data_IF_752201472083
#
_entry.id   IF_752201472083
#
_cell.length_a   1.000
_cell.length_b   1.000
_cell.length_c   1.000
_cell.angle_alpha   90.00
_cell.angle_beta   90.00
_cell.angle_gamma   90.00
#
_symmetry.space_group_name_H-M   'P 1'
#
loop_
_entity.id
_entity.type
_entity.pdbx_description
1 polymer ?
#
# COMPACT_ATOMS: atom_id res chain seq x y z
N UNK A 1 -5.61 9.52 -16.13
CA UNK A 1 -6.57 8.38 -16.35
C UNK A 1 -8.27 8.81 -16.22
N UNK A 2 -8.82 7.90 -16.98
CA UNK A 2 -10.60 8.63 -16.88
C UNK A 2 -11.05 9.12 -16.35
N UNK A 3 -10.63 8.63 -15.23
CA UNK A 3 -11.86 8.90 -13.86
C UNK A 3 -11.63 10.34 -13.15
N UNK A 4 -10.42 10.97 -13.43
CA UNK A 4 -9.80 12.12 -13.17
C UNK A 4 -8.81 11.57 -12.07
N UNK A 5 -8.76 10.28 -11.57
CA UNK A 5 -7.64 9.55 -10.69
C UNK A 5 -6.30 10.19 -10.87
N UNK A 6 -5.52 10.80 -9.98
CA UNK A 6 -4.09 10.64 -9.65
C UNK A 6 -3.53 9.68 -10.14
N UNK A 7 -2.32 9.79 -11.28
CA UNK A 7 -1.34 8.92 -11.65
C UNK A 7 -0.67 7.81 -10.68
N UNK A 8 -0.94 8.43 -9.54
CA UNK A 8 -0.41 8.04 -8.69
C UNK A 8 -0.10 5.98 -8.18
N UNK A 9 -0.69 5.29 -9.47
CA UNK A 9 -0.57 3.89 -9.44
C UNK A 9 1.14 3.76 -9.75
N UNK A 10 1.32 3.43 -8.92
CA UNK A 10 2.62 2.44 -8.97
C UNK A 10 2.15 1.07 -9.75
N UNK A 11 2.35 0.88 -11.30
CA UNK A 11 1.85 -0.38 -11.75
C UNK A 11 2.98 -1.51 -11.12
N UNK A 12 3.87 -1.73 -10.12
CA UNK A 12 4.43 -2.38 -9.29
C UNK A 12 4.05 -3.57 -8.47
N UNK A 13 3.10 -2.47 -7.80
CA UNK A 13 1.97 -3.44 -6.96
C UNK A 13 0.45 -4.05 -7.47
N UNK A 14 0.31 -5.36 -7.20
CA UNK A 14 -0.56 -6.26 -7.64
C UNK A 14 -2.41 -5.82 -7.66
N UNK A 15 -2.32 -4.76 -6.30
CA UNK A 15 -3.26 -4.38 -6.52
C UNK A 15 -4.02 -3.11 -7.35
N UNK A 16 -2.53 -2.31 -7.61
CA UNK A 16 -3.20 -1.39 -8.55
C UNK A 16 -3.12 -1.90 -10.22
N UNK A 17 -2.51 -2.87 -10.48
CA UNK A 17 -3.04 -4.03 -11.80
C UNK A 17 -4.19 -4.40 -11.45
N UNK A 18 -4.95 -4.80 -10.47
CA UNK A 18 -6.41 -5.60 -10.39
C UNK A 18 -7.15 -4.14 -10.30
N UNK A 19 -7.13 -3.01 -9.93
CA UNK A 19 -8.19 -1.80 -9.96
C UNK A 19 -8.04 -1.26 -11.60
N UNK A 20 -7.02 -1.33 -11.85
CA UNK A 20 -7.12 -0.82 -13.50
C UNK A 20 -7.60 -2.01 -14.36
N UNK A 21 -7.52 -3.21 -14.46
CA UNK A 21 -8.35 -3.83 -15.28
C UNK A 21 -9.68 -3.70 -14.76
N UNK A 22 -10.11 -3.93 -13.18
CA UNK A 22 -11.49 -3.38 -13.20
C UNK A 22 -12.00 -2.43 -13.69
N UNK A 23 -11.35 -0.83 -13.26
CA UNK A 23 -11.55 0.02 -14.26
C UNK A 23 -11.42 0.95 -15.50
N UNK A 24 -10.64 -0.07 -16.26
CA UNK A 24 -10.91 -0.47 -17.80
C UNK A 24 -11.83 -1.41 -18.21
N UNK A 25 -12.26 -2.45 -17.70
CA UNK A 25 -13.54 -3.04 -18.02
C UNK A 25 -15.00 -2.01 -17.83
N UNK A 26 -14.97 -1.23 -16.46
CA UNK A 26 -16.26 -0.73 -16.12
C UNK A 26 -16.48 0.00 -17.06
N UNK A 27 -15.39 0.69 -17.45
CA UNK A 27 -15.72 2.35 -18.54
C UNK A 27 -16.18 1.06 -20.14
N UNK A 28 -15.18 0.24 -20.35
CA UNK A 28 -15.77 -0.60 -21.40
C UNK A 28 -17.29 -1.19 -21.52
N UNK A 29 -18.49 -1.51 -20.17
CA UNK A 29 -19.11 -1.73 -19.76
C UNK A 29 -20.02 -0.25 -20.12
N UNK A 30 -19.62 0.81 -19.01
CA UNK A 30 -20.24 1.59 -19.60
C UNK A 30 -20.49 2.33 -21.09
N UNK A 31 -19.38 2.31 -21.85
CA UNK A 31 -19.44 3.06 -22.86
C UNK A 31 -20.35 1.56 -24.41
N UNK A 32 -19.93 0.33 -23.83
CA UNK A 32 -21.40 -0.72 -24.39
C UNK A 32 -22.25 -0.08 -24.16
N UNK A 33 -23.00 -0.40 -22.76
CA UNK A 33 -24.06 0.09 -21.97
C UNK A 33 -24.82 1.44 -22.89
N UNK A 34 -24.16 2.44 -22.80
CA UNK A 34 -24.90 3.44 -23.82
C UNK A 34 -24.60 3.76 -25.28
N UNK A 35 -23.87 2.70 -25.96
CA UNK A 35 -23.63 2.90 -27.17
C UNK A 35 -22.80 4.02 -27.33
N UNK A 36 -21.59 4.63 -26.60
CA UNK A 36 -20.35 5.08 -26.41
C UNK A 36 -19.14 5.07 -27.18
N UNK A 37 -18.98 5.36 -28.53
CA UNK A 37 -17.61 4.41 -28.90
C UNK A 37 -16.77 4.80 -28.65
N UNK A 38 -16.04 6.49 -27.88
CA UNK A 38 -15.34 7.10 -27.78
C UNK A 38 -15.54 8.19 -26.65
N UNK A 39 -14.63 8.10 -25.62
CA UNK A 39 -14.83 9.05 -24.79
C UNK A 39 -13.45 9.55 -24.15
N UNK A 40 -13.17 10.81 -24.06
CA UNK A 40 -11.71 11.35 -23.68
C UNK A 40 -11.39 10.95 -22.20
N UNK A 41 -12.51 11.10 -21.50
CA UNK A 41 -12.66 11.10 -19.89
C UNK A 41 -14.02 11.05 -19.53
N UNK A 42 -14.61 10.87 -18.12
CA UNK A 42 -15.59 10.93 -17.48
C UNK A 42 -16.55 11.91 -18.08
N UNK A 43 -15.78 13.21 -18.10
CA UNK A 43 -16.84 14.61 -18.23
C UNK A 43 -17.52 14.14 -19.66
N UNK A 44 -16.55 13.79 -20.85
CA UNK A 44 -17.16 13.68 -21.92
C UNK A 44 -17.54 12.67 -22.24
N UNK A 45 -17.35 11.74 -21.57
CA UNK A 45 -18.48 11.04 -21.63
C UNK A 45 -19.84 11.05 -21.21
N UNK A 46 -20.20 11.87 -20.52
CA UNK A 46 -21.39 12.02 -19.78
C UNK A 46 -21.99 13.36 -20.71
N UNK A 47 -21.17 14.37 -21.55
CA UNK A 47 -21.21 15.01 -22.12
C UNK A 47 -22.59 14.24 -23.63
N UNK A 48 -21.93 13.29 -23.93
CA UNK A 48 -22.31 12.40 -25.15
C UNK A 48 -23.76 11.50 -24.41
N UNK A 49 -23.56 10.73 -23.10
CA UNK A 49 -24.66 10.55 -23.05
C UNK A 49 -26.08 11.80 -22.93
N UNK A 50 -25.19 12.21 -22.35
CA UNK A 50 -26.52 13.67 -21.98
C UNK A 50 -27.44 14.32 -23.41
N UNK A 51 -26.22 13.94 -24.58
CA UNK A 51 -27.02 14.22 -25.60
C UNK A 51 -28.13 13.01 -26.50
N UNK A 52 -27.99 11.70 -25.88
CA UNK A 52 -28.46 11.12 -26.15
C UNK A 52 -30.24 10.65 -26.07
N UNK A 53 -31.17 10.40 -26.75
CA UNK A 53 -32.79 10.51 -25.91
C UNK A 53 -32.60 9.01 -24.91
N UNK A 54 -32.30 9.33 -24.02
CA UNK A 54 -32.33 8.48 -22.77
C UNK A 54 -33.61 7.82 -22.45
N UNK A 55 -34.20 6.79 -22.06
CA UNK A 55 -35.22 6.25 -21.35
C UNK A 55 -35.75 6.81 -19.68
N UNK A 56 -36.64 6.57 -19.29
CA UNK A 56 -36.31 6.94 -17.57
C UNK A 56 -35.63 6.76 -16.80
N UNK A 57 -35.67 5.20 -16.73
CA UNK A 57 -34.55 4.40 -15.68
C UNK A 57 -32.82 4.68 -16.33
N UNK A 58 -32.52 4.84 -17.60
CA UNK A 58 -31.23 5.23 -17.74
C UNK A 58 -31.03 6.94 -17.18
N UNK A 59 -32.04 7.50 -17.32
CA UNK A 59 -32.14 9.15 -16.62
C UNK A 59 -31.61 8.75 -15.62
N UNK A 60 -32.30 8.09 -14.67
CA UNK A 60 -31.28 7.96 -13.33
C UNK A 60 -30.48 6.68 -12.94
N UNK A 61 -30.36 6.27 -13.71
CA UNK A 61 -28.55 6.21 -13.90
C UNK A 61 -27.93 6.77 -14.09
N UNK A 62 -27.70 7.35 -15.04
CA UNK A 62 -26.64 8.78 -15.33
C UNK A 62 -26.76 9.77 -14.12
N UNK A 63 -28.01 10.18 -13.52
CA UNK A 63 -28.12 10.96 -12.72
C UNK A 63 -27.16 9.90 -11.40
N UNK A 64 -28.11 9.06 -11.17
CA UNK A 64 -26.98 8.57 -9.40
C UNK A 64 -25.00 8.73 -9.98
N UNK A 65 -24.64 7.68 -11.23
CA UNK A 65 -23.64 7.57 -11.87
C UNK A 65 -22.76 9.08 -11.34
N UNK A 66 -23.44 10.00 -12.15
CA UNK A 66 -22.78 11.32 -11.55
C UNK A 66 -22.52 11.90 -10.44
N UNK A 67 -23.38 11.34 -9.52
CA UNK A 67 -23.08 11.83 -8.49
C UNK A 67 -22.19 10.97 -6.94
N UNK A 68 -22.80 9.48 -7.63
CA UNK A 68 -22.42 8.60 -6.65
C UNK A 68 -21.21 7.91 -7.02
N UNK A 69 -21.66 7.83 -9.00
CA UNK A 69 -20.60 6.32 -8.84
C UNK A 69 -19.04 6.61 -9.13
N UNK A 70 -18.61 7.76 -9.49
CA UNK A 70 -17.76 8.51 -9.43
C UNK A 70 -16.90 8.57 -8.23
N UNK A 71 -17.75 9.52 -7.49
CA UNK A 71 -17.27 9.36 -5.82
C UNK A 71 -16.88 8.52 -5.25
N UNK A 72 -17.33 6.99 -5.58
CA UNK A 72 -17.06 5.70 -4.76
C UNK A 72 -15.29 5.80 -5.27
N UNK A 73 -15.25 6.17 -6.38
CA UNK A 73 -13.49 5.59 -7.32
C UNK A 73 -12.42 6.57 -6.23
N UNK A 74 -13.15 7.91 -5.90
CA UNK A 74 -11.95 8.86 -5.14
C UNK A 74 -10.96 7.93 -4.17
N UNK A 75 -11.23 7.20 -3.49
CA UNK A 75 -11.06 6.12 -2.56
C UNK A 75 -9.46 5.56 -2.92
N UNK A 76 -9.38 5.49 -4.26
CA UNK A 76 -8.64 4.81 -5.04
C UNK A 76 -7.14 6.33 -5.38
N UNK A 77 -7.68 7.29 -4.83
CA UNK A 77 -6.49 8.05 -4.22
C UNK A 77 -5.42 8.01 -3.76
N UNK A 78 -5.66 6.96 -2.48
CA UNK A 78 -5.44 6.91 -1.18
C UNK A 78 -4.10 6.06 -2.00
N UNK A 79 -2.79 5.79 -0.65
CA UNK A 79 -1.67 4.89 -0.91
C UNK A 79 -2.36 3.56 -0.38
N UNK A 80 -2.49 2.76 -1.26
CA UNK A 80 -3.30 1.31 -0.95
C UNK A 80 -2.19 0.12 -1.23
N UNK A 81 -2.22 -0.47 0.26
CA UNK A 81 -0.77 -1.24 0.27
C UNK A 81 -1.43 -2.80 -0.60
N UNK A 82 -0.88 -3.49 -1.00
CA UNK A 82 -1.13 -4.74 -1.39
C UNK A 82 -1.92 -6.32 0.02
N UNK A 83 -2.95 -6.39 -0.30
CA UNK A 83 -3.62 -6.84 0.41
C UNK A 83 -4.61 -8.34 -0.27
N UNK A 84 -4.19 -9.62 -0.25
CA UNK A 84 -4.28 -10.68 -1.06
C UNK A 84 -6.56 -10.47 -0.84
N UNK A 85 -7.04 -10.06 0.59
CA UNK A 85 -8.47 -10.51 0.73
C UNK A 85 -9.20 -9.21 -0.24
N UNK A 86 -8.44 -8.04 -0.80
CA UNK A 86 -8.78 -6.71 -1.69
C UNK A 86 -8.70 -7.14 -3.26
N UNK A 87 -7.45 -7.93 -3.42
CA UNK A 87 -7.15 -8.45 -4.80
C UNK A 87 -8.29 -9.77 -4.75
N UNK A 88 -8.56 -10.31 -4.28
CA UNK A 88 -9.38 -11.30 -4.91
C UNK A 88 -10.86 -10.86 -4.46
N UNK A 89 -10.87 -10.01 -3.97
CA UNK A 89 -12.67 -9.15 -3.71
C UNK A 89 -12.24 -8.68 -4.88
N UNK A 90 -11.39 -7.83 -5.83
CA UNK A 90 -11.56 -7.34 -7.06
C UNK A 90 -11.63 -8.29 -8.31
N UNK A 91 -10.42 -9.25 -8.04
CA UNK A 91 -10.85 -10.29 -9.28
C UNK A 91 -12.72 -10.65 -9.33
N UNK A 92 -12.93 -11.27 -8.45
CA UNK A 92 -14.46 -11.53 -7.52
C UNK A 92 -15.69 -10.37 -8.85
N UNK A 93 -15.42 -9.20 -8.31
CA UNK A 93 -16.05 -8.32 -9.24
C UNK A 93 -15.77 -7.96 -10.63
N UNK A 94 -14.55 -8.34 -11.32
CA UNK A 94 -14.21 -8.43 -12.67
C UNK A 94 -14.60 -9.63 -13.20
N UNK A 95 -14.82 -10.67 -12.69
CA UNK A 95 -15.25 -11.57 -12.79
C UNK A 95 -16.60 -11.78 -13.33
N UNK A 96 -17.64 -11.26 -12.37
CA UNK A 96 -18.88 -10.99 -12.25
C UNK A 96 -19.31 -10.18 -13.67
N UNK A 97 -18.38 -8.49 -13.38
CA UNK A 97 -18.50 -8.08 -14.49
C UNK A 97 -18.55 -8.58 -16.00
N UNK A 98 -17.34 -9.24 -16.49
CA UNK A 98 -17.12 -10.02 -17.29
C UNK A 98 -18.44 -10.88 -17.45
N UNK A 99 -19.04 -11.55 -17.06
CA UNK A 99 -19.93 -12.16 -17.59
C UNK A 99 -21.00 -11.54 -18.23
N UNK A 100 -21.28 -9.91 -17.42
CA UNK A 100 -22.18 -9.36 -17.87
C UNK A 100 -22.07 -8.16 -19.06
N UNK A 101 -20.94 -8.41 -19.58
CA UNK A 101 -20.34 -7.91 -20.66
C UNK A 101 -21.35 -8.21 -22.10
N UNK A 102 -21.91 -9.39 -22.22
CA UNK A 102 -22.54 -9.61 -23.53
C UNK A 102 -23.81 -8.86 -23.98
N UNK A 103 -24.19 -8.11 -22.75
CA UNK A 103 -25.41 -7.46 -23.08
C UNK A 103 -26.42 -7.99 -23.12
N UNK A 104 -26.88 -9.59 -22.67
CA UNK A 104 -28.24 -10.01 -22.88
C UNK A 104 -28.97 -9.68 -22.21
N UNK A 105 -28.94 -9.15 -21.06
CA UNK A 105 -29.85 -8.34 -20.00
C UNK A 105 -29.00 -7.07 -19.64
N UNK A 106 -29.35 -5.80 -20.22
CA UNK A 106 -28.70 -4.22 -20.09
C UNK A 106 -28.77 -4.20 -18.64
N UNK A 107 -30.14 -4.77 -18.29
CA UNK A 107 -30.28 -4.36 -16.90
C UNK A 107 -29.52 -4.89 -15.75
N UNK A 108 -28.76 -6.12 -16.12
CA UNK A 108 -28.11 -6.98 -15.04
C UNK A 108 -26.67 -6.56 -15.21
N UNK A 109 -26.52 -6.05 -16.38
CA UNK A 109 -24.78 -5.19 -16.34
C UNK A 109 -25.25 -3.63 -15.64
N UNK A 110 -26.44 -2.89 -15.65
CA UNK A 110 -26.37 -2.09 -15.20
C UNK A 110 -26.59 -1.74 -13.77
N UNK A 111 -27.15 -3.33 -12.96
CA UNK A 111 -27.02 -3.23 -11.32
C UNK A 111 -25.60 -4.14 -11.39
N UNK A 112 -25.08 -4.72 -11.63
CA UNK A 112 -23.61 -5.20 -11.55
C UNK A 112 -22.77 -3.73 -11.56
N UNK A 113 -22.72 -2.76 -12.57
CA UNK A 113 -22.10 -1.84 -12.37
C UNK A 113 -22.01 -0.63 -11.03
N UNK A 114 -23.81 -0.99 -10.84
CA UNK A 114 -24.25 -0.15 -9.62
C UNK A 114 -23.42 -0.67 -8.08
N UNK A 115 -23.43 -2.06 -8.27
CA UNK A 115 -22.67 -2.79 -6.99
C UNK A 115 -21.18 -2.72 -6.84
N UNK A 116 -20.33 -3.13 -8.16
CA UNK A 116 -19.44 -2.53 -7.99
C UNK A 116 -19.10 -1.33 -7.81
N UNK A 117 -19.72 -0.27 -7.88
CA UNK A 117 -19.02 1.63 -7.42
C UNK A 117 -19.48 1.50 -5.69
N UNK A 118 -20.82 0.50 -5.38
CA UNK A 118 -20.92 0.66 -4.21
C UNK A 118 -20.17 0.06 -3.26
N UNK A 119 -19.69 -1.27 -3.74
CA UNK A 119 -18.78 -2.13 -2.61
C UNK A 119 -17.40 -1.68 -2.23
N UNK A 120 -16.81 -1.03 -3.44
CA UNK A 120 -15.58 -0.92 -4.02
C UNK A 120 -14.91 0.01 -2.33
N UNK A 121 -15.76 0.78 -1.69
CA UNK A 121 -15.60 1.65 -0.35
C UNK A 121 -15.33 0.69 0.45
N UNK A 122 -16.55 -0.26 0.63
CA UNK A 122 -16.53 -1.10 1.39
C UNK A 122 -15.08 -2.04 1.62
N UNK A 123 -14.44 -2.66 0.72
CA UNK A 123 -13.14 -3.46 0.56
C UNK A 123 -12.09 -2.60 0.96
N UNK A 124 -11.99 -1.42 0.52
CA UNK A 124 -10.82 -0.64 0.67
C UNK A 124 -10.43 0.28 2.32
N UNK A 125 -11.87 0.80 2.60
CA UNK A 125 -12.08 1.60 4.16
C UNK A 125 -11.31 0.47 5.23
N UNK A 126 -11.66 -0.42 5.35
CA UNK A 126 -10.78 -1.50 6.17
C UNK A 126 -9.64 -1.87 6.38
N UNK A 127 -8.94 -2.33 5.25
CA UNK A 127 -7.43 -1.95 4.69
C UNK A 127 -6.58 -0.57 5.32
N UNK A 128 -7.59 0.52 4.80
CA UNK A 128 -7.28 1.60 4.93
C UNK A 128 -6.70 2.04 6.79
N UNK A 129 -8.29 1.31 7.34
CA UNK A 129 -8.66 1.92 8.95
C UNK A 129 -7.06 0.50 9.69
N UNK A 130 -6.85 -0.35 9.03
CA UNK A 130 -6.38 -1.29 9.62
C UNK A 130 -4.53 -0.82 9.53
N UNK A 131 -4.07 -0.50 7.93
CA UNK A 131 -3.06 0.14 7.85
C UNK A 131 -2.46 1.45 8.74
N UNK A 132 -3.48 2.06 9.29
CA UNK A 132 -3.26 3.48 9.70
C UNK A 132 -3.40 3.22 11.46
N UNK A 133 -4.28 1.83 11.84
CA UNK A 133 -3.50 1.62 13.31
C UNK A 133 -2.49 0.63 13.75
N UNK A 134 -1.97 0.00 12.62
CA UNK A 134 -0.58 -0.83 12.34
C UNK A 134 0.13 0.48 13.01
N UNK A 135 0.10 1.58 11.96
CA UNK A 135 1.23 2.55 12.09
C UNK A 135 1.32 3.30 13.23
N UNK A 136 0.11 3.37 13.95
CA UNK A 136 -0.05 4.12 15.07
C UNK A 136 0.38 3.42 16.23
N UNK A 137 0.36 2.01 16.49
CA UNK A 137 0.52 1.31 17.08
C UNK A 137 2.47 1.20 17.20
N UNK A 138 2.83 0.94 15.85
CA UNK A 138 4.45 1.15 15.80
C UNK A 138 4.89 2.01 16.64
N UNK A 139 4.10 3.44 15.93
CA UNK A 139 4.57 4.56 16.39
C UNK A 139 4.72 4.97 17.86
N UNK A 140 3.21 4.48 18.60
CA UNK A 140 3.32 4.63 20.04
C UNK A 140 4.52 3.84 20.67
N UNK A 141 5.04 2.22 20.11
CA UNK A 141 5.60 1.43 20.61
C UNK A 141 7.62 1.77 20.41
N UNK A 142 7.63 2.51 19.12
CA UNK A 142 8.78 3.07 19.01
C UNK A 142 9.40 4.37 20.16
N UNK A 143 8.07 5.06 20.03
CA UNK A 143 8.48 6.39 21.14
C UNK A 143 8.33 5.90 22.67
N UNK A 144 7.61 5.08 22.71
CA UNK A 144 7.96 4.11 24.79
C UNK A 144 9.08 3.59 24.85
N UNK A 145 9.83 2.67 23.61
CA UNK A 145 11.13 2.24 23.45
C UNK A 145 12.09 3.56 23.70
N UNK A 146 11.97 4.08 22.59
CA UNK A 146 12.66 5.10 22.65
C UNK A 146 13.22 6.03 24.05
N UNK A 147 11.63 6.15 25.03
CA UNK A 147 11.59 7.30 26.38
C UNK A 147 12.10 6.30 27.27
N UNK A 148 12.41 4.69 27.16
CA UNK A 148 13.03 4.05 28.46
C UNK A 148 14.29 3.88 28.01
N UNK A 149 14.82 3.74 26.63
CA UNK A 149 15.89 3.48 26.33
C UNK A 149 17.00 5.17 26.65
N UNK A 150 16.62 6.30 26.75
CA UNK A 150 16.79 7.56 27.61
C UNK A 150 16.87 7.49 28.68
N UNK A 151 15.42 7.07 29.43
CA UNK A 151 15.66 7.21 31.02
C UNK A 151 16.84 6.20 31.37
N UNK A 152 16.69 5.02 30.93
CA UNK A 152 17.43 3.94 31.23
C UNK A 152 19.37 4.59 31.21
N UNK A 153 19.28 5.50 31.21
CA UNK A 153 20.57 6.36 31.59
C UNK A 153 22.48 5.75 30.53
N UNK A 154 21.91 5.98 29.12
CA UNK A 154 22.78 5.96 28.17
C UNK A 154 23.29 7.33 28.10
N UNK A 155 24.56 7.52 28.78
CA UNK A 155 25.07 8.89 28.46
C UNK A 155 25.86 9.16 27.22
N UNK A 156 25.46 8.70 25.84
CA UNK A 156 26.00 8.77 24.73
C UNK A 156 25.06 9.14 23.70
N UNK A 157 24.87 10.28 23.54
CA UNK A 157 23.87 10.61 22.25
C UNK A 157 24.00 9.52 21.27
N UNK A 158 25.37 9.51 20.94
CA UNK A 158 25.85 8.63 19.88
C UNK A 158 25.41 7.31 19.56
N UNK A 159 25.06 6.98 20.26
CA UNK A 159 24.13 5.66 20.18
C UNK A 159 23.06 5.37 20.05
N UNK A 160 22.18 6.68 20.21
CA UNK A 160 21.13 6.89 20.16
C UNK A 160 20.86 7.26 18.59
N UNK A 161 21.56 8.11 17.76
CA UNK A 161 21.43 8.42 16.55
C UNK A 161 22.08 7.00 15.74
N UNK A 162 22.80 5.85 16.27
CA UNK A 162 23.07 5.35 15.33
C UNK A 162 22.04 3.76 15.47
N UNK A 163 21.39 3.56 17.00
CA UNK A 163 19.90 2.73 16.79
C UNK A 163 18.97 3.54 16.19
N UNK A 164 18.89 4.66 16.20
CA UNK A 164 17.43 5.30 14.81
C UNK A 164 18.03 5.14 13.76
N UNK A 165 19.23 5.51 13.21
CA UNK A 165 19.46 4.86 11.99
C UNK A 165 19.21 3.47 11.57
N UNK A 166 19.50 2.73 12.41
CA UNK A 166 19.38 1.20 12.36
C UNK A 166 17.74 0.84 11.90
N UNK A 167 17.14 1.29 12.86
CA UNK A 167 15.87 1.02 13.24
C UNK A 167 14.72 1.77 11.66
N UNK A 168 15.31 2.82 11.32
CA UNK A 168 14.85 3.65 10.28
C UNK A 168 15.30 2.66 8.24
N UNK A 169 16.54 1.84 8.95
CA UNK A 169 17.03 1.30 7.88
C UNK A 169 16.32 0.14 7.68
N UNK A 170 15.94 -0.86 8.60
CA UNK A 170 15.04 -2.34 8.45
C UNK A 170 13.25 -2.14 8.06
N UNK A 171 13.31 -0.75 7.78
CA UNK A 171 11.96 -0.80 8.18
C UNK A 171 11.41 -1.31 6.26
N UNK A 172 10.03 -2.13 6.47
CA UNK A 172 9.31 -2.56 5.44
C UNK A 172 8.62 -4.06 5.24
N UNK A 173 8.54 -5.00 6.15
CA UNK A 173 8.15 -5.82 6.38
C UNK A 173 7.15 -5.93 7.67
N UNK A 174 6.66 -6.73 7.69
CA UNK A 174 5.43 -7.61 9.11
C UNK A 174 5.39 -8.00 9.86
N UNK A 175 5.38 -7.17 11.08
CA UNK A 175 4.40 -7.92 12.52
C UNK A 175 5.36 -9.25 12.95
N UNK A 176 5.92 -10.12 12.13
CA UNK A 176 6.93 -11.14 13.17
C UNK A 176 8.11 -10.48 13.73
N UNK A 177 8.52 -9.23 13.23
CA UNK A 177 9.52 -8.58 13.63
C UNK A 177 9.47 -7.95 14.88
N UNK A 178 8.30 -7.73 15.72
CA UNK A 178 8.69 -7.09 17.02
C UNK A 178 9.31 -7.94 18.49
N UNK A 179 9.64 -9.47 18.20
CA UNK A 179 10.31 -10.23 18.89
C UNK A 179 11.95 -10.13 18.22
N UNK A 180 11.88 -10.30 16.93
CA UNK A 180 13.32 -10.05 16.59
C UNK A 180 14.10 -9.02 16.44
N UNK A 181 13.12 -7.68 16.31
CA UNK A 181 14.24 -6.20 16.79
C UNK A 181 14.40 -6.63 17.61
N UNK A 182 13.49 -6.60 19.39
CA UNK A 182 13.78 -7.02 20.06
C UNK A 182 15.36 -7.50 20.69
N UNK A 183 15.64 -8.31 19.99
CA UNK A 183 16.04 -9.52 20.55
C UNK A 183 17.43 -8.88 19.62
N UNK A 184 17.32 -8.32 18.38
CA UNK A 184 18.32 -7.71 17.48
C UNK A 184 19.13 -6.79 17.91
N UNK A 185 18.58 -5.77 18.82
CA UNK A 185 18.63 -4.69 19.29
C UNK A 185 18.82 -4.80 20.34
N UNK A 186 18.49 -5.53 21.65
CA UNK A 186 18.98 -6.31 22.95
C UNK A 186 20.64 -6.92 22.40
N UNK A 187 20.63 -7.53 21.46
CA UNK A 187 22.10 -7.94 21.05
C UNK A 187 22.95 -7.09 20.15
N UNK A 188 22.62 -5.89 19.76
CA UNK A 188 23.61 -4.98 19.45
C UNK A 188 23.97 -3.92 20.35
N UNK A 189 23.07 -4.00 21.61
CA UNK A 189 22.88 -3.05 22.66
C UNK A 189 24.23 -3.92 23.46
N UNK A 190 23.98 -4.64 23.50
CA UNK A 190 24.73 -5.88 24.09
C UNK A 190 26.03 -6.19 24.02
N UNK A 191 26.38 -6.07 22.34
CA UNK A 191 27.43 -5.89 21.74
C UNK A 191 28.42 -4.41 21.62
N UNK A 192 27.68 -3.74 21.51
CA UNK A 192 28.32 -2.02 21.74
C UNK A 192 28.55 -2.15 23.28
N UNK A 193 27.84 -2.46 24.54
CA UNK A 193 28.53 -2.48 25.62
C UNK A 193 29.81 -3.27 25.83
N UNK A 194 29.94 -4.36 25.30
CA UNK A 194 30.76 -5.12 25.60
C UNK A 194 31.97 -5.02 24.84
N UNK A 195 31.89 -4.01 23.41
CA UNK A 195 32.83 -3.20 22.80
C UNK A 195 33.53 -1.86 23.77
N UNK A 196 32.67 -1.70 24.78
CA UNK A 196 32.99 -0.15 25.69
C UNK A 196 33.48 -0.61 26.64
N UNK A 197 33.01 -1.39 27.52
CA UNK A 197 33.93 -2.45 28.53
C UNK A 197 35.15 -2.71 27.97
N UNK A 198 35.42 -3.35 27.18
CA UNK A 198 36.90 -4.14 26.32
C UNK A 198 37.08 -2.77 26.34
N UNK A 199 37.22 -1.62 25.58
CA UNK A 199 37.65 -0.58 25.27
C UNK A 199 38.05 0.22 27.09
N UNK A 200 37.27 0.08 27.51
CA UNK A 200 37.93 0.63 29.14
C UNK A 200 38.05 -0.20 29.85
N UNK A 201 38.80 -1.85 29.77
CA UNK A 201 39.05 -2.24 30.62
C UNK A 201 40.70 -2.45 30.02
N UNK A 202 40.86 -2.38 28.54
CA UNK A 202 42.03 -2.76 27.85
C UNK A 202 42.70 -1.68 26.98
N UNK A 203 42.06 -0.43 27.25
CA UNK A 203 42.35 1.10 26.50
C UNK A 203 43.49 1.68 26.99
N UNK A 204 44.78 0.77 27.11
CA UNK A 204 45.65 1.48 27.37
C UNK A 204 46.88 1.28 26.79
N UNK A 205 46.76 0.03 26.15
CA UNK A 205 47.75 -0.97 25.75
C UNK A 205 47.74 -1.86 24.50
N UNK A 206 47.62 -0.98 23.36
CA UNK A 206 48.29 -1.62 21.81
C UNK A 206 47.70 -0.53 21.04
N UNK A 207 49.09 0.40 20.64
CA UNK A 207 48.26 1.28 19.27
C UNK A 207 48.16 0.22 18.15
N UNK A 208 47.83 0.40 17.02
CA UNK A 208 47.89 0.27 15.60
C UNK A 208 48.08 -1.26 15.07
N UNK A 209 46.81 -2.27 15.35
CA UNK A 209 47.37 -3.64 14.78
C UNK A 209 45.80 -3.33 13.43
N UNK A 210 44.76 -2.56 13.62
CA UNK A 210 43.50 -2.90 13.00
C UNK A 210 43.46 -2.40 11.89
N UNK A 211 45.15 -1.48 11.09
CA UNK A 211 45.25 -1.49 9.73
C UNK A 211 45.71 -2.53 9.10
N UNK A 212 45.30 -3.76 8.85
CA UNK A 212 45.69 -4.99 8.25
C UNK A 212 45.07 -6.13 8.44
N UNK A 213 44.10 -5.91 7.76
CA UNK A 213 43.52 -7.23 7.36
C UNK A 213 42.03 -6.95 6.14
N UNK A 214 42.29 -7.04 5.17
CA UNK A 214 42.03 -7.14 3.89
C UNK A 214 42.01 -8.12 3.12
N UNK A 215 40.53 -8.67 2.60
CA UNK A 215 40.11 -10.13 2.90
C UNK A 215 40.83 -11.27 1.58
N UNK A 216 41.15 -12.28 2.27
CA UNK A 216 42.32 -13.52 1.36
C UNK A 216 40.92 -14.36 1.72
N UNK A 217 40.45 -14.78 -0.24
CA UNK A 217 39.11 -14.80 -0.36
C UNK A 217 40.06 -16.72 -0.78
N UNK A 218 39.15 -17.91 -0.16
CA UNK A 218 38.71 -19.61 -0.64
C UNK A 218 40.17 -19.51 -1.73
N UNK A 219 41.24 -20.54 -1.45
CA UNK A 219 40.82 -21.69 -1.94
C UNK A 219 41.23 -23.15 -1.51
N UNK A 220 40.65 -24.25 -2.00
CA UNK A 220 40.49 -25.31 -1.57
C UNK A 220 41.94 -26.77 -1.36
N UNK A 221 41.67 -27.40 -0.58
CA UNK A 221 42.59 -28.73 -0.74
C UNK A 221 42.59 -29.15 -2.30
N UNK A 222 44.31 -29.44 -2.60
CA UNK A 222 43.92 -31.45 -2.97
C UNK A 222 45.32 -31.55 -1.83
#
# INVERSE_FOLDING_TARGET
MWYGLKEQFNHSNEINKCLNNLLSLYKDALHNYFQVSYSKDFFDFFTRVKEQKLKNHDKLFVEWLEKNGIESFKILNNNIKDNPQLISSLEYEEFLLISEMSMEYPEDLRDCLISISNNIDGYIKPILETSSALESIYNSFTEQFFNSVQRSSFRHAECFSYIRETINVYDKRPITLSRALSDTVFDSITDYSKKVEYNKNFGEKTGSAYKKAEPIFVEEKI
#
